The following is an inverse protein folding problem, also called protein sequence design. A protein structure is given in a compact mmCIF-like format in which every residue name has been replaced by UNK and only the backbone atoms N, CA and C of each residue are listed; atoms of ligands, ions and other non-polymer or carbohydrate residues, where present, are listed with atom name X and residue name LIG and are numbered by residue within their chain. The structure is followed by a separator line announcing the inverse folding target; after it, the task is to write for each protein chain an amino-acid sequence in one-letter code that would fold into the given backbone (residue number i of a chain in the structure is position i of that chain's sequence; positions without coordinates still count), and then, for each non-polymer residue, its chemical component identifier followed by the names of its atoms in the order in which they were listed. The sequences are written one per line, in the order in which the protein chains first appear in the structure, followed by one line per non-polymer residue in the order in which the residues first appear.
data_IF_303279992804
#
_entry.id   IF_303279992804
#
_cell.length_a   1.000
_cell.length_b   1.000
_cell.length_c   1.000
_cell.angle_alpha   90.00
_cell.angle_beta   90.00
_cell.angle_gamma   90.00
#
_symmetry.space_group_name_H-M   'P 1'
#
loop_
_entity.id
_entity.type
_entity.pdbx_description
1 polymer ?
#
# COMPACT_ATOMS: atom_id res chain seq x y z
N UNK A 1 2.68 -30.37 1.35
CA UNK A 1 1.85 -29.38 1.77
C UNK A 1 1.22 -29.90 3.05
N UNK A 2 0.47 -28.51 3.74
CA UNK A 2 0.31 -28.62 5.20
C UNK A 2 -0.91 -28.40 5.15
N UNK A 3 -2.41 -28.73 5.71
CA UNK A 3 -3.72 -28.30 5.70
C UNK A 3 -3.52 -27.16 6.86
N UNK A 4 -3.95 -26.23 6.95
CA UNK A 4 -4.45 -25.37 7.40
C UNK A 4 -5.43 -24.49 8.08
N UNK A 5 -6.26 -24.48 7.56
CA UNK A 5 -7.86 -24.42 7.33
C UNK A 5 -8.48 -24.95 6.55
N UNK A 6 -9.94 -25.27 7.23
CA UNK A 6 -10.73 -26.47 6.19
C UNK A 6 -10.75 -25.78 4.55
N UNK A 7 -10.28 -26.82 3.71
CA UNK A 7 -10.02 -26.37 2.14
C UNK A 7 -8.88 -25.64 1.97
N UNK A 8 -7.73 -25.65 2.88
CA UNK A 8 -6.82 -24.24 2.42
C UNK A 8 -5.47 -25.01 3.05
N UNK A 9 -4.79 -25.12 2.18
CA UNK A 9 -3.47 -25.99 2.39
C UNK A 9 -2.35 -24.30 2.01
N UNK A 10 -1.13 -24.77 3.04
CA UNK A 10 -0.19 -24.07 2.17
C UNK A 10 1.35 -24.83 2.11
N UNK A 11 1.77 -24.16 0.99
CA UNK A 11 3.03 -25.53 0.54
C UNK A 11 4.57 -24.56 0.20
N UNK A 12 4.80 -25.45 -0.49
CA UNK A 12 6.55 -25.05 -1.35
C UNK A 12 6.47 -25.48 -3.00
N UNK A 13 7.57 -24.57 -3.59
CA UNK A 13 7.25 -25.27 -5.20
C UNK A 13 7.54 -26.55 -5.19
N UNK A 14 7.74 -27.43 -4.53
CA UNK A 14 7.76 -28.78 -4.72
C UNK A 14 6.37 -29.48 -4.52
N UNK A 15 6.04 -29.52 -4.12
CA UNK A 15 4.16 -29.48 -3.51
C UNK A 15 3.52 -29.56 -5.09
N UNK A 16 3.79 -28.58 -5.88
CA UNK A 16 3.35 -28.68 -7.30
C UNK A 16 3.42 -29.96 -7.88
N UNK A 17 4.60 -30.56 -7.67
CA UNK A 17 4.67 -32.08 -8.17
C UNK A 17 4.24 -32.90 -7.97
N UNK A 18 3.48 -32.87 -6.98
CA UNK A 18 3.02 -33.94 -6.21
C UNK A 18 1.24 -33.99 -6.74
N UNK A 19 0.91 -34.81 -7.71
CA UNK A 19 -0.81 -34.44 -8.17
C UNK A 19 -1.28 -35.79 -7.28
N UNK A 20 -0.32 -36.75 -6.95
CA UNK A 20 -1.68 -37.83 -6.29
C UNK A 20 -2.10 -36.86 -4.71
N UNK A 21 -1.07 -36.43 -4.35
CA UNK A 21 -1.43 -35.28 -3.18
C UNK A 21 -2.11 -34.10 -3.42
N UNK A 22 -2.14 -33.43 -4.12
CA UNK A 22 -3.08 -32.37 -4.84
C UNK A 22 -4.56 -32.84 -4.91
N UNK A 23 -4.58 -34.08 -5.62
CA UNK A 23 -5.67 -34.31 -5.92
C UNK A 23 -6.74 -35.18 -4.71
N UNK A 24 -5.96 -35.81 -3.82
CA UNK A 24 -6.14 -36.29 -2.60
C UNK A 24 -6.76 -35.43 -1.57
N UNK A 25 -6.10 -34.04 -2.07
CA UNK A 25 -6.62 -33.11 -0.80
C UNK A 25 -7.77 -32.55 -1.73
N UNK A 26 -8.21 -32.81 -2.65
CA UNK A 26 -9.40 -31.74 -3.83
C UNK A 26 -8.78 -30.66 -3.95
N UNK A 27 -7.79 -30.13 -4.45
CA UNK A 27 -7.14 -29.33 -4.36
C UNK A 27 -7.52 -28.68 -6.10
N UNK A 28 -8.27 -27.50 -6.08
CA UNK A 28 -9.18 -27.01 -7.07
C UNK A 28 -7.98 -25.61 -7.82
N UNK A 29 -7.90 -25.16 -6.95
CA UNK A 29 -6.84 -23.67 -6.77
C UNK A 29 -5.65 -23.64 -6.25
N UNK A 30 -5.04 -23.24 -7.32
CA UNK A 30 -3.06 -23.08 -7.03
C UNK A 30 -3.01 -21.36 -6.55
N UNK A 31 -2.75 -21.22 -5.51
CA UNK A 31 -2.07 -19.66 -5.41
C UNK A 31 -0.46 -19.41 -5.05
N UNK A 32 -0.27 -19.18 -6.46
CA UNK A 32 1.81 -19.30 -6.41
C UNK A 32 2.26 -17.75 -5.78
N UNK A 33 2.83 -17.53 -5.06
CA UNK A 33 3.40 -16.22 -4.78
C UNK A 33 4.76 -16.57 -4.61
N UNK A 34 5.51 -16.19 -5.55
CA UNK A 34 6.80 -16.04 -5.83
C UNK A 34 7.40 -15.54 -7.28
N UNK A 35 8.48 -15.70 -7.20
CA UNK A 35 9.50 -15.08 -8.35
C UNK A 35 9.43 -15.64 -9.44
N UNK A 36 9.57 -17.18 -9.46
CA UNK A 36 9.83 -17.87 -10.51
C UNK A 36 8.35 -18.15 -11.23
N UNK A 37 8.13 -17.99 -11.84
CA UNK A 37 7.26 -18.76 -12.87
C UNK A 37 6.30 -20.30 -12.83
N UNK A 38 5.51 -20.27 -12.21
CA UNK A 38 4.56 -21.71 -11.89
C UNK A 38 4.47 -22.40 -12.90
N UNK A 39 4.45 -21.50 -14.31
CA UNK A 39 3.67 -22.37 -15.60
C UNK A 39 4.52 -23.71 -15.88
N UNK A 40 6.08 -23.56 -15.85
CA UNK A 40 7.06 -24.36 -15.76
C UNK A 40 6.43 -25.63 -14.93
N UNK A 41 5.98 -25.98 -13.87
CA UNK A 41 5.97 -26.67 -12.48
C UNK A 41 4.62 -27.34 -13.11
N UNK A 42 3.51 -26.24 -13.46
CA UNK A 42 1.94 -27.61 -13.82
C UNK A 42 1.85 -27.33 -15.19
N UNK A 43 1.36 -28.52 -15.65
CA UNK A 43 0.89 -28.70 -17.05
C UNK A 43 -0.02 -28.29 -17.13
N UNK A 44 -0.41 -27.26 -18.83
CA UNK A 44 -1.65 -26.80 -18.70
C UNK A 44 -3.12 -27.56 -18.78
N UNK A 45 -3.59 -28.55 -18.17
CA UNK A 45 -4.39 -29.42 -18.06
C UNK A 45 -5.36 -28.95 -17.95
N UNK A 46 -5.68 -28.00 -17.71
CA UNK A 46 -6.87 -27.12 -17.76
C UNK A 46 -7.77 -27.27 -16.19
N UNK A 47 -7.62 -28.22 -15.40
CA UNK A 47 -8.25 -28.63 -14.18
C UNK A 47 -7.93 -27.82 -13.32
N UNK A 48 -6.97 -27.38 -13.02
CA UNK A 48 -6.80 -26.18 -11.70
C UNK A 48 -6.84 -24.44 -12.19
N UNK A 49 -7.91 -24.09 -11.65
CA UNK A 49 -7.43 -22.66 -11.50
C UNK A 49 -6.32 -22.32 -10.83
N UNK A 50 -5.48 -21.05 -11.48
CA UNK A 50 -4.50 -20.69 -11.00
C UNK A 50 -4.03 -19.49 -11.12
N UNK A 51 -3.30 -18.66 -9.73
CA UNK A 51 -3.08 -17.18 -9.97
C UNK A 51 -1.58 -17.44 -9.64
N UNK A 52 -0.85 -16.43 -10.12
CA UNK A 52 0.15 -16.18 -9.45
C UNK A 52 0.52 -14.20 -9.16
N UNK A 53 1.17 -14.23 -8.28
CA UNK A 53 1.81 -13.12 -7.46
C UNK A 53 3.23 -12.93 -7.89
N UNK A 54 3.30 -12.40 -8.71
CA UNK A 54 4.96 -11.90 -9.44
C UNK A 54 5.66 -11.25 -7.98
N UNK A 55 6.65 -11.85 -7.06
CA UNK A 55 7.04 -11.15 -6.12
C UNK A 55 8.38 -11.79 -5.00
N UNK A 56 9.24 -11.12 -4.66
CA UNK A 56 10.46 -11.47 -4.38
C UNK A 56 10.15 -11.77 -2.40
N UNK A 57 10.97 -12.11 -1.95
CA UNK A 57 10.90 -13.00 -0.16
C UNK A 57 11.84 -11.48 0.82
N UNK A 58 11.21 -10.44 0.06
CA UNK A 58 12.25 -9.23 0.19
C UNK A 58 10.91 -8.07 1.43
N UNK A 59 11.40 -7.30 2.10
CA UNK A 59 10.83 -6.96 3.00
C UNK A 59 10.50 -5.26 2.42
N UNK A 60 10.80 -4.96 1.34
CA UNK A 60 10.77 -4.14 0.17
C UNK A 60 9.67 -4.39 -0.62
N UNK A 61 9.54 -5.56 -0.94
CA UNK A 61 7.94 -6.40 -2.04
C UNK A 61 6.83 -5.69 -1.27
N UNK A 62 5.69 -5.66 -2.27
CA UNK A 62 4.11 -5.74 -2.19
C UNK A 62 3.41 -6.66 -2.01
N UNK A 63 2.93 -7.51 -0.93
CA UNK A 63 2.20 -8.30 -1.11
C UNK A 63 0.54 -7.62 -0.15
N UNK A 64 0.59 -6.63 0.10
CA UNK A 64 -0.49 -5.91 0.95
C UNK A 64 -1.79 -5.49 -0.30
N UNK A 65 -0.89 -5.00 -1.33
CA UNK A 65 -1.84 -4.65 -2.84
C UNK A 65 -2.66 -5.83 -3.29
N UNK A 66 -1.68 -7.20 -2.80
CA UNK A 66 -2.51 -8.33 -3.18
C UNK A 66 -3.43 -8.87 -2.40
N UNK A 67 -3.22 -8.71 -1.15
CA UNK A 67 -4.10 -9.70 0.03
C UNK A 67 -5.58 -9.83 -0.37
N UNK A 68 -6.04 -8.83 -0.43
CA UNK A 68 -7.81 -9.09 -0.81
C UNK A 68 -8.21 -10.11 -2.14
N UNK A 69 -7.33 -9.66 -3.14
CA UNK A 69 -7.65 -10.68 -4.50
C UNK A 69 -6.78 -12.02 -4.25
N UNK A 70 -6.20 -11.89 -3.50
CA UNK A 70 -5.67 -13.49 -2.89
C UNK A 70 -6.81 -13.98 -2.28
N UNK A 71 -7.04 -13.19 -0.97
CA UNK A 71 -8.42 -14.11 0.33
C UNK A 71 -9.69 -14.24 -0.79
N UNK A 72 -10.10 -13.41 -1.51
CA UNK A 72 -11.37 -13.78 -3.14
C UNK A 72 -11.17 -15.22 -3.20
N UNK A 73 -9.29 -15.33 -4.33
CA UNK A 73 -9.19 -16.67 -5.03
C UNK A 73 -9.47 -17.87 -3.80
N UNK A 74 -8.63 -17.59 -3.33
CA UNK A 74 -8.71 -18.67 -1.96
C UNK A 74 -10.48 -19.03 -1.34
N UNK A 75 -10.76 -18.19 -0.95
CA UNK A 75 -12.28 -18.41 -0.58
C UNK A 75 -12.81 -19.07 -1.47
N UNK A 76 -12.97 -18.57 -3.22
CA UNK A 76 -13.87 -18.92 -4.28
C UNK A 76 -13.62 -20.92 -3.93
N UNK A 77 -12.04 -21.34 -4.02
CA UNK A 77 -11.96 -22.61 -3.89
C UNK A 77 -12.42 -23.13 -2.67
N UNK A 78 -12.82 -22.98 -1.36
CA UNK A 78 -13.51 -23.05 -0.59
C UNK A 78 -14.97 -23.32 -0.29
N UNK A 79 -14.91 -22.19 -0.87
CA UNK A 79 -16.71 -21.82 -0.96
C UNK A 79 -17.52 -23.01 -2.19
N UNK A 80 -16.87 -23.67 -3.21
CA UNK A 80 -17.02 -24.33 -4.34
C UNK A 80 -16.82 -25.62 -3.69
N UNK A 81 -16.83 -26.00 -2.80
CA UNK A 81 -16.52 -27.48 -2.36
C UNK A 81 -14.87 -28.07 -2.60
N UNK A 82 -14.41 -27.54 -3.06
CA UNK A 82 -12.73 -27.69 -3.29
C UNK A 82 -11.56 -27.84 -2.12
N UNK A 83 -10.35 -27.43 -2.91
CA UNK A 83 -9.75 -26.86 -1.69
C UNK A 83 -8.55 -25.78 -2.17
N UNK A 84 -7.87 -24.94 -1.78
CA UNK A 84 -6.92 -23.91 -2.09
C UNK A 84 -5.58 -24.19 -1.45
N UNK A 85 -4.37 -24.36 -2.56
CA UNK A 85 -3.20 -24.20 -1.83
C UNK A 85 -2.46 -22.66 -2.49
N UNK A 86 -1.83 -22.84 -0.93
CA UNK A 86 -1.19 -21.19 -1.26
C UNK A 86 0.20 -22.08 -1.43
N UNK A 87 1.48 -21.35 -2.62
CA UNK A 87 3.09 -21.64 -2.32
C UNK A 87 3.69 -20.44 -2.20
N UNK A 88 4.60 -20.84 -2.05
CA UNK A 88 5.82 -19.92 -2.55
C UNK A 88 7.22 -21.05 -2.66
N UNK A 89 8.29 -20.34 -2.90
CA UNK A 89 9.66 -21.37 -2.74
C UNK A 89 9.74 -22.57 -1.86
N UNK A 90 9.85 -21.88 -0.29
CA UNK A 90 9.80 -22.64 0.93
C UNK A 90 8.72 -23.05 1.99
N UNK A 91 7.39 -22.02 1.01
CA UNK A 91 6.23 -21.76 2.33
C UNK A 91 6.45 -21.77 3.34
N UNK A 92 7.64 -20.74 4.08
CA UNK A 92 7.44 -19.96 5.17
C UNK A 92 7.28 -18.48 5.00
N UNK A 93 7.58 -17.41 3.97
CA UNK A 93 7.66 -16.42 4.27
C UNK A 93 5.92 -15.25 3.27
N UNK A 94 6.30 -15.80 2.18
CA UNK A 94 5.20 -15.09 1.06
C UNK A 94 3.59 -16.29 1.13
N UNK A 95 3.89 -17.11 0.91
CA UNK A 95 2.60 -17.94 1.09
C UNK A 95 2.28 -17.93 2.40
N UNK A 96 2.50 -18.10 3.95
CA UNK A 96 2.31 -17.49 4.81
C UNK A 96 2.07 -16.21 5.19
N UNK A 97 2.56 -15.00 4.42
CA UNK A 97 1.76 -13.84 4.81
C UNK A 97 0.55 -13.73 4.01
N UNK A 98 0.49 -14.28 3.06
CA UNK A 98 -0.95 -14.53 2.82
C UNK A 98 -2.30 -15.22 3.28
N UNK A 99 -1.75 -16.42 3.28
CA UNK A 99 -2.18 -17.22 4.63
C UNK A 99 -2.66 -16.61 5.92
N UNK A 100 -1.76 -16.04 6.40
CA UNK A 100 -2.03 -14.63 7.68
C UNK A 100 -2.85 -14.33 7.25
N UNK A 101 -2.95 -13.09 6.52
CA UNK A 101 -4.20 -12.31 5.84
C UNK A 101 -5.30 -12.91 6.06
N UNK A 102 -5.41 -14.27 5.02
CA UNK A 102 -6.45 -14.46 5.04
C UNK A 102 -7.31 -15.38 5.85
N UNK A 103 -6.48 -15.70 7.04
CA UNK A 103 -7.00 -16.19 8.41
C UNK A 103 -7.34 -14.80 9.03
N UNK A 104 -6.56 -13.83 9.33
CA UNK A 104 -7.48 -12.36 9.97
C UNK A 104 -8.27 -12.37 9.26
N UNK A 105 -8.72 -11.98 7.86
CA UNK A 105 -9.98 -11.58 6.89
C UNK A 105 -11.07 -12.31 7.13
N UNK A 106 -11.24 -13.86 7.47
CA UNK A 106 -12.41 -14.61 7.80
C UNK A 106 -12.38 -15.19 9.07
N UNK A 107 -11.55 -14.49 10.39
CA UNK A 107 -11.73 -15.13 11.29
C UNK A 107 -12.01 -13.70 11.88
N UNK A 108 -11.76 -12.33 11.69
CA UNK A 108 -11.60 -11.36 12.38
C UNK A 108 -10.71 -11.19 13.12
N UNK A 109 -9.68 -11.53 12.73
CA UNK A 109 -8.66 -11.88 14.20
C UNK A 109 -7.44 -10.68 13.81
N UNK A 110 -6.48 -10.19 14.58
CA UNK A 110 -5.87 -9.65 14.96
C UNK A 110 -4.80 -10.39 14.09
N UNK A 111 -2.95 -9.80 13.50
CA UNK A 111 -1.99 -10.27 12.73
C UNK A 111 -1.44 -11.24 13.91
N UNK A 112 -1.09 -10.93 15.52
CA UNK A 112 -0.60 -11.96 16.61
C UNK A 112 -1.15 -12.99 16.37
N UNK A 113 -2.83 -12.88 16.62
CA UNK A 113 -3.39 -14.17 16.82
C UNK A 113 -3.35 -15.01 15.86
N UNK A 114 -3.70 -14.69 14.60
CA UNK A 114 -3.45 -15.49 12.88
C UNK A 114 -2.11 -16.01 13.06
N UNK A 115 -1.16 -14.93 13.06
CA UNK A 115 -0.11 -15.35 12.44
C UNK A 115 0.73 -16.67 13.71
N UNK A 116 0.12 -16.95 14.79
CA UNK A 116 0.11 -17.63 16.09
C UNK A 116 -0.77 -18.85 15.58
N UNK A 117 -1.47 -18.74 15.46
CA UNK A 117 -2.62 -19.84 15.29
C UNK A 117 -1.86 -20.43 13.85
N UNK A 118 -1.05 -19.84 12.67
CA UNK A 118 -0.46 -21.00 11.49
C UNK A 118 1.06 -21.30 12.01
N UNK A 119 1.44 -20.73 12.75
CA UNK A 119 2.54 -20.88 13.25
C UNK A 119 3.10 -22.18 14.18
N UNK A 120 1.48 -22.16 15.07
CA UNK A 120 1.05 -23.37 15.75
C UNK A 120 1.44 -24.73 14.94
N UNK A 121 0.72 -24.36 14.13
CA UNK A 121 0.48 -25.48 13.00
C UNK A 121 2.15 -25.78 11.94
N UNK A 122 2.56 -24.46 11.72
CA UNK A 122 3.84 -24.62 10.83
C UNK A 122 4.65 -23.94 11.44
N UNK A 123 5.36 -24.63 12.34
CA UNK A 123 6.69 -24.05 13.04
C UNK A 123 7.87 -23.13 12.60
N UNK A 124 8.08 -24.08 11.63
CA UNK A 124 9.45 -23.10 10.61
C UNK A 124 8.94 -21.97 9.85
N UNK A 125 7.25 -21.40 10.00
CA UNK A 125 7.11 -19.82 9.07
C UNK A 125 7.50 -18.90 9.87
N UNK A 126 8.02 -18.30 9.03
CA UNK A 126 9.41 -16.86 9.76
C UNK A 126 8.57 -15.87 8.70
N UNK A 127 7.85 -15.37 8.27
CA UNK A 127 7.45 -13.94 7.17
C UNK A 127 8.58 -12.78 7.54
N UNK A 128 9.13 -12.47 7.13
CA UNK A 128 9.87 -10.98 6.49
C UNK A 128 9.12 -9.90 7.41
N UNK A 129 9.83 -8.93 7.60
CA UNK A 129 9.78 -7.61 8.46
C UNK A 129 8.80 -6.97 8.10
N UNK A 130 9.12 -6.55 6.74
CA UNK A 130 8.37 -5.70 5.97
C UNK A 130 7.04 -6.49 5.22
N UNK A 131 6.69 -7.70 5.54
CA UNK A 131 5.86 -8.43 5.38
C UNK A 131 4.85 -8.68 6.62
N UNK A 132 5.46 -8.50 7.78
CA UNK A 132 4.92 -8.72 8.98
C UNK A 132 4.42 -7.02 9.12
N UNK A 133 5.06 -6.23 9.06
CA UNK A 133 4.49 -4.28 8.61
C UNK A 133 3.00 -4.32 7.73
N UNK A 134 3.05 -4.98 6.66
CA UNK A 134 1.59 -5.05 6.12
C UNK A 134 0.90 -5.41 6.77
N UNK A 135 0.90 -7.07 7.07
CA UNK A 135 -0.25 -7.49 7.68
C UNK A 135 -0.79 -6.44 8.98
N UNK A 136 0.00 -5.88 9.51
CA UNK A 136 -0.43 -4.69 10.77
C UNK A 136 -0.89 -3.70 9.89
N UNK A 137 -0.56 -3.45 8.68
CA UNK A 137 -1.45 -2.39 8.00
C UNK A 137 -2.50 -2.83 7.68
N UNK A 138 -3.12 -4.32 7.28
CA UNK A 138 -4.13 -4.67 6.78
C UNK A 138 -5.08 -4.56 8.07
N UNK A 139 -4.74 -5.36 9.01
CA UNK A 139 -5.21 -5.30 10.18
C UNK A 139 -5.63 -3.83 11.20
N UNK A 140 -5.05 -2.74 10.80
CA UNK A 140 -5.16 -1.27 10.64
C UNK A 140 -6.34 -0.92 9.63
N UNK A 141 -6.72 -1.49 8.55
CA UNK A 141 -7.49 -1.04 7.76
C UNK A 141 -8.54 -2.61 7.70
N UNK A 142 -8.86 -2.99 9.03
CA UNK A 142 -9.82 -3.74 9.53
C UNK A 142 -9.76 -4.88 8.41
N UNK A 143 -8.71 -5.30 8.30
CA UNK A 143 -8.75 -6.76 7.12
C UNK A 143 -9.47 -6.75 5.83
N UNK A 144 -9.34 -4.97 5.44
CA UNK A 144 -9.31 -4.55 3.48
C UNK A 144 -8.30 -3.66 3.54
N UNK A 145 -7.87 -3.92 2.27
CA UNK A 145 -7.60 -3.13 1.77
C UNK A 145 -8.06 -2.22 0.85
N UNK A 146 -8.68 -0.93 1.98
CA UNK A 146 -8.63 0.55 1.72
C UNK A 146 -7.62 1.48 0.84
N UNK A 147 -8.26 1.53 0.05
CA UNK A 147 -7.20 2.07 -1.32
C UNK A 147 -7.45 3.39 -0.73
N UNK A 148 -8.19 4.34 -0.33
CA UNK A 148 -8.91 5.48 0.00
C UNK A 148 -7.85 6.25 1.08
N UNK A 149 -7.70 5.42 2.12
CA UNK A 149 -6.83 5.24 3.50
C UNK A 149 -5.56 5.84 3.39
N UNK A 150 -5.47 7.03 4.09
CA UNK A 150 -4.26 7.92 3.94
C UNK A 150 -3.38 7.03 4.25
N UNK A 151 -3.09 6.13 5.15
CA UNK A 151 -2.23 4.82 5.31
C UNK A 151 -1.76 4.52 4.75
N UNK A 152 -2.40 3.78 3.52
CA UNK A 152 -2.17 3.10 2.17
C UNK A 152 -1.51 3.83 1.55
N UNK A 153 -2.22 4.72 1.26
CA UNK A 153 -1.70 5.90 0.04
C UNK A 153 -0.18 6.25 0.52
N UNK A 154 0.17 6.49 2.07
CA UNK A 154 1.58 7.00 2.29
C UNK A 154 2.23 4.97 1.92
N UNK A 155 2.06 3.96 2.02
CA UNK A 155 2.41 2.90 1.47
C UNK A 155 2.72 2.74 0.61
N UNK A 156 1.61 3.13 -0.16
CA UNK A 156 2.10 2.95 -1.60
C UNK A 156 3.52 3.18 -2.46
N UNK A 157 2.73 4.96 -1.81
CA UNK A 157 3.95 6.19 -2.34
C UNK A 157 5.09 5.47 -1.48
N UNK A 158 5.96 5.08 -0.50
CA UNK A 158 7.17 4.27 -0.21
C UNK A 158 7.27 3.31 -0.67
N UNK A 159 6.34 2.17 -1.30
CA UNK A 159 6.92 1.10 -1.62
C UNK A 159 7.34 1.77 -3.61
N UNK A 160 6.61 2.47 -4.40
CA UNK A 160 7.42 3.49 -5.25
C UNK A 160 8.74 4.36 -4.67
N UNK A 161 8.57 4.53 -4.03
CA UNK A 161 9.89 5.46 -3.65
C UNK A 161 11.36 4.43 -4.13
N UNK A 162 10.87 3.16 -2.67
CA UNK A 162 11.73 1.75 -2.40
C UNK A 162 12.40 1.20 -4.35
N UNK A 163 11.22 1.62 -5.02
CA UNK A 163 11.54 1.21 -6.33
C UNK A 163 12.52 2.20 -7.21
N UNK A 164 12.16 2.97 -6.78
CA UNK A 164 12.33 4.63 -7.77
C UNK A 164 13.51 4.88 -8.08
N UNK A 165 14.87 4.34 -7.67
CA UNK A 165 16.58 3.94 -7.79
C UNK A 165 16.53 3.59 -9.28
N UNK A 166 15.46 1.93 -9.57
CA UNK A 166 15.73 1.30 -10.49
C UNK A 166 14.90 1.82 -12.02
N UNK A 167 13.69 2.25 -11.42
CA UNK A 167 13.03 3.92 -12.44
C UNK A 167 13.37 4.55 -12.98
N UNK A 168 14.20 5.44 -12.22
CA UNK A 168 15.10 6.35 -12.59
C UNK A 168 15.98 6.15 -14.48
N UNK A 169 16.25 4.93 -14.58
CA UNK A 169 17.41 4.33 -15.64
C UNK A 169 17.18 3.88 -16.29
N UNK A 170 15.73 4.30 -16.68
CA UNK A 170 14.67 3.71 -18.21
C UNK A 170 13.15 4.36 -18.10
N UNK A 171 12.46 4.75 -17.06
CA UNK A 171 11.07 5.54 -16.99
C UNK A 171 11.20 6.73 -18.21
N UNK A 172 10.46 6.72 -19.22
CA UNK A 172 9.81 8.01 -19.96
C UNK A 172 8.70 8.43 -19.12
N UNK A 173 8.38 8.00 -17.66
CA UNK A 173 6.81 8.28 -17.65
C UNK A 173 6.69 7.80 -16.07
N UNK A 174 6.61 8.40 -15.34
CA UNK A 174 5.80 7.68 -13.49
C UNK A 174 4.27 6.87 -13.95
N UNK A 175 4.89 5.61 -12.99
CA UNK A 175 3.35 4.86 -13.43
C UNK A 175 1.70 5.64 -13.04
N UNK A 176 1.04 5.62 -13.76
CA UNK A 176 -0.17 6.88 -13.69
C UNK A 176 -0.75 6.52 -12.39
N UNK A 177 -0.64 5.30 -11.61
CA UNK A 177 -1.80 4.75 -10.75
C UNK A 177 -1.42 5.38 -9.34
N UNK A 178 0.21 5.92 -9.28
CA UNK A 178 0.85 6.96 -8.15
C UNK A 178 0.12 8.05 -8.34
N UNK A 179 -0.37 8.71 -9.01
CA UNK A 179 -1.35 10.44 -9.09
C UNK A 179 -3.02 10.27 -8.86
N UNK A 180 -3.30 11.13 -7.67
CA UNK A 180 -4.82 11.59 -8.20
C UNK A 180 -5.07 12.73 -9.24
N UNK A 181 -6.25 12.29 -9.49
CA UNK A 181 -6.65 12.84 -10.62
C UNK A 181 -6.59 14.63 -10.75
N UNK A 182 -5.93 15.08 -11.70
CA UNK A 182 -6.35 16.76 -11.96
C UNK A 182 -7.76 17.26 -11.78
N UNK A 183 -7.74 17.50 -10.05
CA UNK A 183 -9.06 18.33 -9.94
C UNK A 183 -9.62 19.81 -10.83
N UNK A 184 -8.77 20.11 -11.68
CA UNK A 184 -9.05 20.86 -12.93
C UNK A 184 -10.23 19.86 -13.56
N UNK A 185 -10.12 18.55 -13.82
CA UNK A 185 -10.66 18.17 -15.01
C UNK A 185 -12.06 17.35 -14.43
N UNK A 186 -12.56 17.85 -13.00
CA UNK A 186 -13.26 16.84 -12.08
C UNK A 186 -14.17 17.79 -11.18
N UNK A 187 -15.48 18.04 -11.47
CA UNK A 187 -16.22 18.09 -10.05
C UNK A 187 -16.49 17.55 -9.20
N UNK A 188 -16.39 17.86 -7.82
CA UNK A 188 -16.68 17.19 -7.09
C UNK A 188 -17.23 18.19 -5.76
N UNK A 189 -17.84 17.42 -4.60
CA UNK A 189 -18.71 18.94 -3.48
C UNK A 189 -17.74 18.26 -2.36
N UNK A 190 -16.57 17.90 -2.62
CA UNK A 190 -15.12 17.67 -1.57
C UNK A 190 -15.12 18.51 -1.53
N UNK A 191 -14.04 18.56 -0.17
CA UNK A 191 -13.44 19.72 0.58
C UNK A 191 -12.20 20.16 -0.47
N UNK A 192 -12.12 21.16 -1.33
CA UNK A 192 -10.80 21.54 -2.31
C UNK A 192 -9.74 22.86 -2.11
N UNK A 193 -8.45 22.56 -2.54
CA UNK A 193 -7.35 23.00 -2.06
C UNK A 193 -7.09 24.16 -3.65
N UNK A 194 -6.92 25.57 -3.23
CA UNK A 194 -6.88 26.07 -4.83
C UNK A 194 -5.83 26.89 -4.13
N UNK A 195 -4.91 26.97 -5.29
CA UNK A 195 -4.25 28.24 -5.39
C UNK A 195 -4.63 30.09 -4.81
N UNK A 196 -4.03 30.15 -4.23
CA UNK A 196 -4.32 31.48 -3.88
C UNK A 196 -3.92 32.55 -4.57
N UNK A 197 -3.10 32.81 -5.36
CA UNK A 197 -2.84 33.89 -6.61
C UNK A 197 -3.60 33.75 -7.56
N UNK A 198 -4.10 32.62 -7.88
CA UNK A 198 -4.77 32.43 -9.74
C UNK A 198 -6.52 31.41 -9.31
N UNK A 199 -6.73 30.76 -8.07
CA UNK A 199 -7.51 30.39 -7.82
C UNK A 199 -7.90 28.93 -8.21
N UNK A 200 -6.99 28.45 -9.34
CA UNK A 200 -7.42 27.12 -9.77
C UNK A 200 -6.93 26.01 -8.67
N UNK A 201 -7.89 25.29 -8.72
CA UNK A 201 -8.05 23.63 -7.91
C UNK A 201 -6.49 23.41 -8.05
N UNK A 202 -5.63 22.61 -6.89
CA UNK A 202 -5.19 21.91 -6.81
C UNK A 202 -4.66 20.09 -6.04
N UNK A 203 -5.55 20.47 -5.10
CA UNK A 203 -5.48 19.22 -4.39
C UNK A 203 -7.13 18.89 -4.43
N UNK A 204 -7.67 17.93 -3.53
CA UNK A 204 -8.55 17.40 -3.14
C UNK A 204 -8.31 16.95 -1.45
N UNK A 205 -9.27 17.33 -1.13
CA UNK A 205 -9.19 16.46 0.65
C UNK A 205 -8.58 15.22 1.03
N UNK A 206 -8.98 14.31 0.01
CA UNK A 206 -8.70 12.88 -0.07
C UNK A 206 -7.67 12.83 -0.47
N UNK A 207 -6.60 14.06 -1.19
CA UNK A 207 -5.29 13.58 -1.79
C UNK A 207 -4.42 13.78 0.06
N UNK A 208 -5.25 14.72 0.75
CA UNK A 208 -3.86 14.80 1.96
C UNK A 208 -3.29 13.68 2.88
N UNK A 209 -2.36 13.40 3.37
CA UNK A 209 -2.04 12.62 3.69
C UNK A 209 -1.80 13.05 5.01
N UNK A 210 -2.18 12.61 6.38
CA UNK A 210 -2.24 13.10 7.60
C UNK A 210 -1.03 12.62 8.34
N UNK A 211 -0.06 12.84 9.42
CA UNK A 211 0.69 12.35 10.05
C UNK A 211 0.68 12.87 11.26
N UNK A 212 0.86 11.69 11.91
CA UNK A 212 1.17 12.28 13.93
C UNK A 212 2.55 13.13 13.91
N UNK A 213 2.47 14.12 14.82
CA UNK A 213 3.16 14.69 15.66
C UNK A 213 4.82 14.05 15.74
N UNK A 214 5.73 14.52 15.16
CA UNK A 214 7.08 14.19 15.26
C UNK A 214 6.96 14.34 16.97
N UNK A 215 8.22 12.76 17.43
CA UNK A 215 8.45 12.87 18.40
C UNK A 215 10.62 12.89 19.08
N UNK A 216 10.40 12.76 19.97
CA UNK A 216 12.03 12.84 20.50
C UNK A 216 12.48 14.13 19.76
N UNK A 217 14.12 14.51 20.22
CA UNK A 217 14.92 15.44 19.89
C UNK A 217 15.04 16.55 18.61
N UNK A 218 14.63 15.56 17.76
CA UNK A 218 14.02 16.20 16.27
C UNK A 218 12.92 16.59 16.03
N UNK A 219 12.28 16.22 16.56
CA UNK A 219 10.88 17.37 17.44
C UNK A 219 11.18 18.80 17.85
N UNK A 220 12.27 19.16 18.49
CA UNK A 220 12.28 20.11 19.96
C UNK A 220 13.31 20.82 18.84
N UNK A 221 13.85 20.73 18.05
CA UNK A 221 15.06 21.29 17.60
C UNK A 221 14.45 22.55 16.69
N UNK A 222 12.87 22.89 16.54
CA UNK A 222 12.68 24.05 16.46
C UNK A 222 11.64 24.62 16.30
N UNK A 223 11.79 24.74 18.35
CA UNK A 223 11.04 26.01 19.22
C UNK A 223 10.52 25.18 20.25
N UNK A 224 10.85 26.49 21.47
CA UNK A 224 10.04 26.11 22.37
C UNK A 224 9.08 26.94 22.80
N UNK A 225 8.16 27.04 23.84
CA UNK A 225 6.98 26.98 23.86
C UNK A 225 6.48 28.36 23.83
N UNK A 226 4.80 28.59 23.69
CA UNK A 226 4.08 29.21 24.63
C UNK A 226 2.75 28.59 23.44
N UNK A 227 2.04 28.63 24.57
CA UNK A 227 0.16 28.32 24.59
C UNK A 227 0.13 26.58 23.96
N UNK A 228 0.87 25.56 24.22
CA UNK A 228 0.17 24.12 24.44
C UNK A 228 -1.12 23.93 25.22
N UNK A 229 -2.47 24.42 24.61
CA UNK A 229 -3.94 24.27 24.78
C UNK A 229 -4.51 23.51 23.40
N UNK A 230 -3.85 23.95 22.12
CA UNK A 230 -4.26 23.75 20.61
C UNK A 230 -3.74 22.17 20.14
N UNK A 231 -4.51 21.64 19.51
CA UNK A 231 -3.82 21.09 18.30
C UNK A 231 -2.87 21.90 17.40
N UNK A 232 -1.52 20.91 17.05
CA UNK A 232 0.23 21.64 16.87
C UNK A 232 -0.55 21.51 15.14
N UNK A 233 -0.80 22.63 14.59
CA UNK A 233 -1.38 22.70 13.04
C UNK A 233 0.12 23.14 12.33
N UNK A 234 0.57 22.09 11.42
CA UNK A 234 1.67 22.18 10.85
C UNK A 234 1.67 23.25 9.34
N UNK A 235 2.52 23.37 8.73
CA UNK A 235 2.82 24.74 7.87
C UNK A 235 2.52 24.20 6.56
N UNK A 236 2.73 23.13 6.73
CA UNK A 236 2.20 22.58 5.20
C UNK A 236 1.65 21.41 4.94
N UNK A 237 0.65 20.82 3.96
CA UNK A 237 0.18 20.20 3.58
C UNK A 237 0.94 19.19 2.64
N UNK A 238 0.81 17.79 3.54
CA UNK A 238 1.56 16.71 2.94
C UNK A 238 0.03 16.04 2.02
N UNK A 239 1.01 15.57 0.71
CA UNK A 239 -0.59 14.95 -0.66
C UNK A 239 0.30 13.93 -1.34
N UNK A 240 -0.91 12.98 -1.65
CA UNK A 240 -0.22 12.00 -2.68
C UNK A 240 0.11 12.96 -3.84
N UNK A 241 0.70 12.77 -4.65
CA UNK A 241 0.99 13.36 -5.65
C UNK A 241 0.06 13.34 -6.89
N UNK A 242 -0.23 14.95 -7.32
CA UNK A 242 -1.70 15.06 -8.16
C UNK A 242 -0.88 14.84 -9.56
N UNK A 243 -1.60 14.41 -10.59
CA UNK A 243 -1.44 14.14 -11.97
C UNK A 243 -0.44 15.53 -12.78
N UNK A 244 -1.33 16.60 -12.65
CA UNK A 244 -0.05 18.58 -12.47
C UNK A 244 0.97 18.22 -12.24
N UNK A 245 1.03 17.39 -11.48
CA UNK A 245 2.71 17.59 -10.74
C UNK A 245 4.09 16.94 -11.62
N UNK A 246 3.21 15.50 -12.03
CA UNK A 246 4.22 14.99 -12.95
C UNK A 246 5.02 15.45 -13.86
N UNK A 247 4.76 16.24 -14.19
CA UNK A 247 6.22 17.72 -15.71
C UNK A 247 7.10 17.58 -14.34
N UNK A 248 7.00 18.01 -13.47
CA UNK A 248 8.26 18.55 -12.11
C UNK A 248 8.74 17.27 -10.98
N UNK A 249 8.10 15.74 -11.08
CA UNK A 249 8.85 14.63 -11.20
C UNK A 249 9.63 14.12 -11.38
N UNK A 250 9.27 14.42 -12.97
CA UNK A 250 10.25 13.24 -13.90
C UNK A 250 12.03 13.62 -13.72
N UNK A 251 12.58 12.17 -13.33
CA UNK A 251 14.14 12.29 -13.67
C UNK A 251 14.87 13.04 -12.44
N UNK A 252 13.85 13.15 -11.30
CA UNK A 252 14.43 14.54 -10.72
C UNK A 252 13.98 13.88 -9.31
N UNK A 253 15.26 13.64 -8.02
CA UNK A 253 15.08 13.11 -6.70
C UNK A 253 14.05 14.15 -5.78
N UNK A 254 14.24 15.73 -6.04
CA UNK A 254 13.70 16.50 -4.79
C UNK A 254 13.40 17.94 -5.73
N UNK A 255 12.60 19.02 -5.76
CA UNK A 255 12.23 20.41 -6.64
C UNK A 255 10.99 20.94 -5.92
N UNK A 256 11.10 22.28 -6.88
CA UNK A 256 9.74 22.96 -6.19
C UNK A 256 8.63 22.40 -7.41
N UNK A 257 6.83 22.59 -6.13
CA UNK A 257 6.17 22.85 -7.08
C UNK A 257 5.67 23.93 -7.33
N UNK A 258 5.18 24.12 -8.74
CA UNK A 258 4.77 25.58 -9.11
C UNK A 258 3.61 25.42 -9.70
N UNK A 259 2.55 26.61 -9.34
CA UNK A 259 1.21 26.04 -10.09
C UNK A 259 1.04 26.31 -11.55
N UNK A 260 0.27 24.93 -11.90
CA UNK A 260 0.55 25.00 -13.45
C UNK A 260 -0.41 26.24 -14.32
N UNK A 261 -1.39 26.44 -13.64
CA UNK A 261 -1.93 28.13 -14.15
C UNK A 261 -1.16 29.09 -13.98
N UNK A 262 -0.45 29.74 -12.81
CA UNK A 262 0.34 30.90 -12.78
C UNK A 262 1.70 30.65 -12.34
N UNK A 263 2.27 29.87 -12.42
CA UNK A 263 3.55 29.11 -12.03
C UNK A 263 4.20 29.87 -10.53
N UNK A 264 3.49 30.56 -9.30
CA UNK A 264 3.47 30.98 -8.41
C UNK A 264 3.84 29.23 -7.73
N UNK A 265 5.65 29.91 -6.77
CA UNK A 265 5.76 28.49 -6.10
C UNK A 265 4.43 28.02 -4.96
N UNK A 266 4.29 26.89 -5.02
CA UNK A 266 3.25 26.62 -3.90
C UNK A 266 3.95 25.62 -2.63
N UNK A 267 5.02 24.97 -3.37
CA UNK A 267 5.72 23.73 -2.31
C UNK A 267 7.04 23.42 -2.84
N UNK A 268 7.04 22.29 -2.08
CA UNK A 268 8.32 21.63 -3.10
C UNK A 268 8.03 19.74 -2.81
N UNK A 269 8.81 19.03 -3.55
CA UNK A 269 8.49 17.56 -2.94
C UNK A 269 10.40 16.89 -2.92
N UNK A 270 10.36 15.94 -2.23
CA UNK A 270 11.76 14.99 -1.99
C UNK A 270 11.45 13.45 -1.52
N UNK A 271 11.45 13.10 -3.20
CA UNK A 271 11.41 11.50 -2.82
C UNK A 271 12.01 10.95 -1.23
N UNK A 272 12.94 11.48 -1.05
CA UNK A 272 13.93 10.70 0.22
C UNK A 272 13.20 11.00 0.92
N UNK A 273 11.86 12.34 0.96
CA UNK A 273 11.41 12.89 2.49
C UNK A 273 11.92 14.23 2.78
N UNK A 274 10.99 14.60 3.55
CA UNK A 274 11.14 16.10 4.25
C UNK A 274 10.46 15.78 5.47
N UNK A 275 11.72 16.81 6.58
CA UNK A 275 11.20 16.83 7.80
C UNK A 275 9.95 17.96 7.89
N UNK A 276 8.95 17.62 8.25
CA UNK A 276 7.57 18.60 9.00
C UNK A 276 7.76 19.58 9.71
N UNK A 277 6.88 21.20 9.57
CA UNK A 277 7.52 22.06 11.06
C UNK A 277 6.90 21.05 12.23
N UNK A 278 6.24 20.31 12.26
CA UNK A 278 6.29 19.39 13.75
C UNK A 278 6.79 18.71 14.45
N UNK A 279 8.10 17.82 13.07
CA UNK A 279 9.37 17.02 13.85
C UNK A 279 9.35 15.94 12.86
N UNK A 280 8.14 15.79 12.70
CA UNK A 280 7.94 14.60 11.63
C UNK A 280 8.59 14.09 10.62
N UNK A 281 9.25 13.55 10.40
CA UNK A 281 9.98 13.00 8.84
C UNK A 281 8.80 12.62 8.41
N UNK A 282 8.24 12.63 7.06
CA UNK A 282 7.65 11.95 6.09
C UNK A 282 8.69 11.56 4.31
N UNK A 283 8.29 10.46 3.94
CA UNK A 283 8.62 10.15 3.40
C UNK A 283 7.55 8.93 2.01
N UNK A 284 7.59 9.33 0.64
CA UNK A 284 8.24 10.75 0.30
C UNK A 284 7.23 11.85 0.63
N UNK A 285 7.92 13.07 0.34
CA UNK A 285 7.25 14.48 0.93
C UNK A 285 6.85 15.21 -0.51
N UNK A 286 5.42 15.46 -0.79
CA UNK A 286 5.14 16.31 -1.25
C UNK A 286 4.34 17.30 -1.05
N UNK A 287 4.96 18.14 -0.32
CA UNK A 287 4.74 19.39 0.46
C UNK A 287 4.20 20.56 -0.41
N UNK A 288 2.94 20.86 -0.08
CA UNK A 288 2.34 22.50 -0.12
C UNK A 288 1.64 23.40 0.97
N UNK A 289 2.48 24.70 1.31
CA UNK A 289 2.36 25.30 2.00
C UNK A 289 1.14 25.84 1.92
N UNK A 290 0.76 25.97 3.36
CA UNK A 290 -0.81 26.61 3.61
C UNK A 290 -1.07 27.70 3.33
N UNK A 291 -0.31 28.78 3.39
CA UNK A 291 0.16 29.91 2.60
C UNK A 291 -0.12 30.20 2.05
N UNK A 292 0.17 29.88 1.10
CA UNK A 292 -0.01 29.67 -0.28
C UNK A 292 -1.23 28.98 -1.15
N UNK A 293 -2.39 28.39 -0.18
CA UNK A 293 -3.04 27.66 -0.81
C UNK A 293 -4.27 27.92 -0.11
N UNK A 294 -5.67 27.96 -0.15
CA UNK A 294 -6.48 28.77 -0.18
C UNK A 294 -8.13 27.26 0.34
N UNK A 295 -8.66 26.94 1.27
CA UNK A 295 -9.09 25.40 1.76
C UNK A 295 -10.54 26.33 1.31
N UNK A 296 -11.70 25.61 0.30
CA UNK A 296 -13.05 25.77 0.10
C UNK A 296 -13.42 24.74 0.23
N UNK A 297 -14.77 24.57 1.23
CA UNK A 297 -15.65 24.02 1.51
C UNK A 297 -16.73 24.20 0.66
N UNK A 298 -17.63 23.45 -0.19
CA UNK A 298 -18.63 23.95 -1.15
C UNK A 298 -20.06 23.25 -0.14
N UNK A 299 -20.68 24.84 0.05
CA UNK A 299 -21.64 24.89 1.43
C UNK A 299 -22.87 24.65 0.38
N UNK A 300 -23.52 23.13 0.41
CA UNK A 300 -24.91 22.97 0.22
C UNK A 300 -25.78 24.00 0.79
N UNK A 301 -26.30 25.14 0.21
CA UNK A 301 -27.44 26.07 0.18
C UNK A 301 -28.68 25.28 -0.11
N UNK A 302 -29.10 24.32 1.01
CA UNK A 302 -30.33 23.73 0.20
C UNK A 302 -31.28 24.89 0.27
N UNK A 303 -31.89 25.46 -0.51
CA UNK A 303 -32.95 26.37 -0.86
C UNK A 303 -33.99 26.03 -0.44
#
# INVERSE_FOLDING_TARGET
MLLVDTGVYIGTAADLNDRQALEAASVTHVLSVDSADPALLLPPDGKLLRKWIDVLDEATSDLLSHMDACCVFIEEAVKGGGAALVHCQAGRSRSATIVTAYLMKRYQLGFTEAYNRLKGLKQDVQVNSGFEEQLHLYEAMHCEVDTSSSSYKQYRLQKITEKYPELQQGLAQLPREIFACDPANSSSSELSYRCRKCRRTLFRGSSVLSHAVGEGASAFSHKKPSNLTGEVQCTSYFVEPVQWMEPALLGVMNGQLLCPKCRSKLGSFSWCGDQCSCGRWVTPAFQLHRNRVDEIRQLHVSK
#
